data_IF_203846029467
#
_entry.id   IF_203846029467
#
_cell.length_a   1.000
_cell.length_b   1.000
_cell.length_c   1.000
_cell.angle_alpha   90.00
_cell.angle_beta   90.00
_cell.angle_gamma   90.00
#
_symmetry.space_group_name_H-M   'P 1'
#
loop_
_entity.id
_entity.type
_entity.pdbx_description
1 polymer ?
#
# COMPACT_ATOMS: atom_id res chain seq x y z
N UNK A 1 -6.91 51.67 4.56
CA UNK A 1 -6.91 50.19 4.19
C UNK A 1 -6.82 49.82 2.69
N UNK A 2 -5.29 49.48 2.78
CA UNK A 2 -4.48 48.90 1.53
C UNK A 2 -5.32 47.55 0.75
N UNK A 3 -4.93 47.54 -0.24
CA UNK A 3 -5.61 46.51 -1.32
C UNK A 3 -4.98 45.11 -0.67
N UNK A 4 -3.76 44.90 0.03
CA UNK A 4 -3.13 44.17 0.47
C UNK A 4 -4.21 43.42 1.97
N UNK A 5 -4.60 44.17 2.74
CA UNK A 5 -5.37 43.98 3.85
C UNK A 5 -6.46 42.70 3.91
N UNK A 6 -6.84 43.62 2.46
CA UNK A 6 -8.30 42.64 2.19
C UNK A 6 -8.05 41.78 1.51
N UNK A 7 -7.11 41.23 0.44
CA UNK A 7 -6.44 40.21 0.27
C UNK A 7 -6.18 39.25 1.16
N UNK A 8 -5.46 39.58 2.41
CA UNK A 8 -5.23 38.95 3.42
C UNK A 8 -6.44 38.40 4.11
N UNK A 9 -7.34 38.82 4.19
CA UNK A 9 -8.75 39.09 5.04
C UNK A 9 -9.35 37.55 4.13
N UNK A 10 -9.61 38.43 2.94
CA UNK A 10 -10.11 36.52 1.75
C UNK A 10 -9.35 35.43 2.16
N UNK A 11 -7.80 35.71 2.25
CA UNK A 11 -7.26 34.16 2.19
C UNK A 11 -7.20 33.71 3.25
N UNK A 12 -7.52 34.23 4.78
CA UNK A 12 -8.11 33.80 6.24
C UNK A 12 -9.35 33.47 6.18
N UNK A 13 -10.25 34.04 5.33
CA UNK A 13 -11.48 33.50 5.03
C UNK A 13 -11.13 32.00 4.61
N UNK A 14 -10.92 31.89 3.62
CA UNK A 14 -10.71 30.62 2.59
C UNK A 14 -10.21 29.83 3.63
N UNK A 15 -8.86 29.97 3.99
CA UNK A 15 -8.12 28.83 5.11
C UNK A 15 -9.38 28.61 5.94
N UNK A 16 -10.00 29.33 6.92
CA UNK A 16 -10.99 28.89 7.91
C UNK A 16 -12.40 28.27 7.20
N UNK A 17 -12.45 28.06 6.36
CA UNK A 17 -13.70 27.27 5.00
C UNK A 17 -12.71 25.91 4.91
N UNK A 18 -11.62 25.83 4.35
CA UNK A 18 -11.08 24.63 4.07
C UNK A 18 -10.84 23.81 5.31
N UNK A 19 -10.85 24.78 6.77
CA UNK A 19 -10.47 23.87 7.96
C UNK A 19 -11.51 23.25 8.46
N UNK A 20 -12.94 23.99 8.28
CA UNK A 20 -13.89 23.22 8.38
C UNK A 20 -14.13 22.18 7.61
N UNK A 21 -13.81 22.36 6.74
CA UNK A 21 -14.25 21.14 5.50
C UNK A 21 -13.52 19.73 6.03
N UNK A 22 -12.28 19.75 6.42
CA UNK A 22 -11.03 19.12 7.07
C UNK A 22 -11.81 18.34 8.43
N UNK A 23 -12.10 19.09 9.32
CA UNK A 23 -12.51 19.24 10.44
C UNK A 23 -14.10 18.10 10.38
N UNK A 24 -14.96 18.59 9.60
CA UNK A 24 -16.15 17.65 8.70
C UNK A 24 -15.76 16.72 8.60
N UNK A 25 -14.54 16.37 7.86
CA UNK A 25 -14.22 15.16 7.32
C UNK A 25 -14.13 14.27 8.30
N UNK A 26 -13.55 14.28 9.37
CA UNK A 26 -12.44 14.05 10.55
C UNK A 26 -14.10 13.46 11.77
N UNK A 27 -14.84 14.42 11.04
CA UNK A 27 -15.99 13.78 12.18
C UNK A 27 -16.89 12.66 11.42
N UNK A 28 -17.08 13.51 10.32
CA UNK A 28 -17.64 12.15 9.15
C UNK A 28 -16.93 10.72 9.25
N UNK A 29 -16.08 10.79 9.86
CA UNK A 29 -14.78 9.71 9.99
C UNK A 29 -14.91 8.85 11.15
N UNK A 30 -15.32 9.28 12.03
CA UNK A 30 -15.77 9.25 13.25
C UNK A 30 -16.94 7.96 13.38
N UNK A 31 -18.02 8.92 12.83
CA UNK A 31 -18.95 8.22 12.47
C UNK A 31 -19.16 6.76 11.50
N UNK A 32 -18.32 7.03 10.69
CA UNK A 32 -18.19 5.97 10.00
C UNK A 32 -17.63 4.41 10.36
N UNK A 33 -16.85 5.03 11.44
CA UNK A 33 -15.76 3.94 11.98
C UNK A 33 -16.74 3.48 13.22
N UNK A 34 -17.98 3.86 13.91
CA UNK A 34 -18.57 3.56 14.64
C UNK A 34 -19.75 2.69 13.97
N UNK A 35 -20.37 3.17 13.01
CA UNK A 35 -21.39 2.74 12.19
C UNK A 35 -20.44 1.06 11.28
N UNK A 36 -19.00 1.36 11.13
CA UNK A 36 -18.53 -0.09 10.73
C UNK A 36 -18.62 -1.23 11.85
N UNK A 37 -18.17 -0.40 12.76
CA UNK A 37 -17.78 -1.59 13.98
C UNK A 37 -19.28 -2.14 14.56
N UNK A 38 -19.90 -1.26 14.56
CA UNK A 38 -21.42 -2.09 15.21
C UNK A 38 -22.35 -3.25 13.51
N UNK A 39 -21.72 -2.64 12.37
CA UNK A 39 -21.68 -3.60 11.30
C UNK A 39 -21.21 -4.75 11.58
N UNK A 40 -20.20 -4.75 11.89
CA UNK A 40 -18.99 -5.91 11.75
C UNK A 40 -19.14 -6.72 12.87
N UNK A 41 -19.48 -5.89 14.22
CA UNK A 41 -19.70 -6.83 15.80
C UNK A 41 -21.05 -7.54 15.73
N UNK A 42 -22.24 -7.03 15.22
CA UNK A 42 -23.69 -7.43 15.43
C UNK A 42 -23.74 -8.65 14.05
N UNK A 43 -22.35 -9.15 13.35
CA UNK A 43 -23.11 -10.42 12.43
C UNK A 43 -23.74 -9.78 11.25
N UNK A 44 -23.62 -9.32 11.07
CA UNK A 44 -24.77 -8.70 9.34
C UNK A 44 -24.11 -9.62 8.67
N UNK A 45 -24.69 -10.21 8.13
CA UNK A 45 -23.92 -10.79 6.96
C UNK A 45 -24.09 -10.28 5.50
N UNK A 46 -24.04 -8.68 5.29
CA UNK A 46 -24.15 -8.15 4.50
C UNK A 46 -22.78 -7.31 4.68
N UNK A 47 -22.30 -6.85 2.77
CA UNK A 47 -20.95 -6.39 2.61
C UNK A 47 -21.38 -4.49 3.35
N UNK A 48 -20.34 -4.11 3.94
CA UNK A 48 -20.05 -3.10 4.49
C UNK A 48 -20.50 -1.71 3.26
N UNK A 49 -20.24 -2.03 2.58
CA UNK A 49 -20.19 -1.25 0.77
C UNK A 49 -21.86 -1.13 0.32
N UNK A 50 -22.51 -2.25 0.92
CA UNK A 50 -24.46 -2.40 0.27
C UNK A 50 -24.64 -1.38 1.51
N UNK A 51 -24.49 -1.89 2.18
CA UNK A 51 -24.60 -0.56 4.10
C UNK A 51 -24.78 0.86 3.76
N UNK A 52 -23.29 1.30 2.90
CA UNK A 52 -23.30 2.33 3.24
C UNK A 52 -23.97 3.10 1.55
N UNK A 53 -24.02 2.42 0.48
CA UNK A 53 -24.76 2.49 -0.56
C UNK A 53 -26.14 2.83 -0.17
N UNK A 54 -27.05 2.24 0.80
CA UNK A 54 -28.53 2.15 0.82
C UNK A 54 -28.33 3.46 2.14
N UNK A 55 -27.48 3.30 3.04
CA UNK A 55 -27.46 4.43 4.13
C UNK A 55 -27.60 5.95 3.37
N UNK A 56 -25.85 5.78 3.09
CA UNK A 56 -25.26 7.31 2.77
C UNK A 56 -24.83 7.52 1.50
N UNK A 57 -25.80 7.42 0.68
CA UNK A 57 -25.60 7.30 -0.51
C UNK A 57 -24.45 8.30 -1.81
N UNK A 58 -24.49 9.10 -0.67
CA UNK A 58 -23.93 10.54 -1.31
C UNK A 58 -22.39 10.16 -0.90
N UNK A 59 -22.17 9.29 -0.51
CA UNK A 59 -20.00 8.92 -0.01
C UNK A 59 -20.15 7.54 -0.35
N UNK A 60 -18.74 7.64 -1.86
CA UNK A 60 -18.16 6.41 -2.41
C UNK A 60 -17.74 6.13 -1.13
N UNK A 61 -17.98 4.54 -1.25
CA UNK A 61 -16.66 3.37 -0.34
C UNK A 61 -15.33 4.31 -0.28
N UNK A 62 -15.10 5.02 -1.66
CA UNK A 62 -13.73 4.75 -1.28
C UNK A 62 -13.32 6.42 -0.60
N UNK A 63 -14.17 7.22 -0.63
CA UNK A 63 -14.35 8.57 0.33
C UNK A 63 -14.72 8.20 1.54
N UNK A 64 -15.51 7.18 2.29
CA UNK A 64 -15.42 7.17 3.25
C UNK A 64 -14.66 6.20 4.04
N UNK A 65 -13.63 5.08 3.31
CA UNK A 65 -12.62 5.05 4.00
C UNK A 65 -11.67 5.65 3.86
N UNK A 66 -11.39 6.60 3.47
CA UNK A 66 -10.54 8.04 3.48
C UNK A 66 -10.82 8.38 4.62
N UNK A 67 -12.07 8.86 4.97
CA UNK A 67 -12.41 9.42 5.99
C UNK A 67 -12.06 8.64 7.49
N UNK A 68 -12.18 7.60 7.50
CA UNK A 68 -12.18 6.22 8.32
C UNK A 68 -10.81 6.60 9.04
N UNK A 69 -9.77 6.87 7.62
CA UNK A 69 -8.52 7.04 8.27
C UNK A 69 -7.89 7.71 8.63
N UNK A 70 -9.15 8.81 8.32
CA UNK A 70 -8.23 10.59 8.81
C UNK A 70 -8.78 10.15 10.22
N UNK A 71 -9.88 9.91 10.18
CA UNK A 71 -10.34 9.84 11.80
C UNK A 71 -9.19 8.95 13.00
N UNK A 72 -8.95 7.26 12.53
CA UNK A 72 -7.93 6.25 13.06
C UNK A 72 -6.73 7.72 13.40
N UNK A 73 -6.26 7.92 12.60
CA UNK A 73 -4.64 8.75 11.96
C UNK A 73 -4.96 9.89 12.97
N UNK A 74 -5.47 10.76 12.87
CA UNK A 74 -5.73 12.11 13.27
C UNK A 74 -6.83 12.25 14.60
N UNK A 75 -7.10 11.09 15.25
CA UNK A 75 -7.72 11.42 16.48
C UNK A 75 -7.47 11.94 17.55
N UNK A 76 -6.12 11.85 18.09
CA UNK A 76 -5.22 12.09 18.68
C UNK A 76 -4.43 13.79 18.80
N UNK A 77 -4.75 14.41 17.70
CA UNK A 77 -4.47 15.57 17.10
C UNK A 77 -5.85 16.29 16.86
N UNK A 78 -6.77 16.23 17.04
CA UNK A 78 -8.61 16.90 16.33
C UNK A 78 -8.13 18.03 16.35
N UNK A 79 -7.41 18.89 17.04
CA UNK A 79 -7.42 20.27 17.46
C UNK A 79 -6.52 20.90 16.31
N UNK A 80 -5.81 20.18 15.73
CA UNK A 80 -4.79 20.70 14.80
C UNK A 80 -5.39 20.14 13.13
N UNK A 81 -6.20 19.36 12.86
CA UNK A 81 -7.03 19.31 12.03
C UNK A 81 -7.67 20.36 11.01
N UNK A 82 -7.85 21.16 11.57
CA UNK A 82 -8.47 22.80 10.91
C UNK A 82 -7.17 23.43 10.12
N UNK A 83 -5.79 23.14 11.16
CA UNK A 83 -4.75 23.78 9.89
C UNK A 83 -4.19 22.76 8.46
N UNK A 84 -5.09 22.02 8.21
CA UNK A 84 -5.13 21.33 6.91
C UNK A 84 -5.92 21.84 6.17
N UNK A 85 -5.67 21.66 5.01
CA UNK A 85 -6.66 21.25 3.88
C UNK A 85 -7.05 20.16 4.04
N UNK A 86 -8.60 19.73 3.36
CA UNK A 86 -8.95 18.02 3.37
C UNK A 86 -7.70 17.31 2.56
N UNK A 87 -7.09 17.66 0.96
CA UNK A 87 -6.68 17.30 -0.02
C UNK A 87 -5.11 17.10 0.88
N UNK A 88 -4.57 17.52 1.82
CA UNK A 88 -3.38 17.33 2.61
C UNK A 88 -3.63 16.18 3.40
N UNK A 89 -4.84 15.83 4.34
CA UNK A 89 -5.31 14.61 4.87
C UNK A 89 -5.37 13.18 3.86
N UNK A 90 -5.67 13.47 2.88
CA UNK A 90 -5.93 12.52 2.13
C UNK A 90 -4.68 11.94 1.93
N UNK A 91 -3.26 12.44 1.57
CA UNK A 91 -2.07 12.50 0.86
C UNK A 91 -1.65 11.85 2.62
N UNK A 92 -1.44 12.32 3.43
CA UNK A 92 -0.94 11.56 5.07
C UNK A 92 -1.79 10.22 5.47
N UNK A 93 -2.86 10.40 5.03
CA UNK A 93 -3.33 9.39 5.34
C UNK A 93 -3.38 7.71 4.12
N UNK A 94 -2.69 8.37 3.20
CA UNK A 94 -2.18 7.00 2.42
C UNK A 94 -1.47 5.77 3.32
N UNK A 95 -1.27 4.49 2.56
CA UNK A 95 -0.86 3.21 3.74
C UNK A 95 0.05 2.91 4.08
N UNK A 96 1.05 3.89 2.14
CA UNK A 96 2.26 4.21 1.98
C UNK A 96 3.09 5.53 3.24
N UNK A 97 2.15 6.42 3.51
CA UNK A 97 2.83 7.40 3.95
C UNK A 97 3.65 6.90 5.49
N UNK A 98 4.80 7.21 5.39
CA UNK A 98 5.88 6.97 6.75
C UNK A 98 5.29 7.69 7.79
N UNK A 99 5.14 7.43 9.24
CA UNK A 99 4.88 8.00 10.40
C UNK A 99 5.89 9.33 10.77
N UNK A 100 7.02 9.22 10.46
CA UNK A 100 7.45 10.30 10.74
C UNK A 100 7.01 11.87 9.52
N UNK A 101 6.77 10.94 8.65
CA UNK A 101 6.12 12.22 7.86
C UNK A 101 4.53 12.95 8.32
N UNK A 102 4.02 11.97 8.96
CA UNK A 102 2.90 12.59 10.13
C UNK A 102 2.99 13.46 10.84
N UNK A 103 4.30 13.05 11.67
CA UNK A 103 4.32 13.52 13.09
C UNK A 103 5.19 15.15 12.49
N UNK A 104 5.83 15.22 11.31
CA UNK A 104 6.53 16.58 11.02
C UNK A 104 5.27 17.58 10.55
N UNK A 105 4.07 16.69 9.82
CA UNK A 105 3.20 17.73 9.24
C UNK A 105 2.23 17.85 10.54
N UNK A 106 2.63 17.53 11.81
CA UNK A 106 1.17 17.90 12.77
C UNK A 106 2.16 18.60 13.27
N UNK A 107 3.49 19.00 13.49
CA UNK A 107 4.54 20.08 13.86
C UNK A 107 4.39 21.92 12.63
N UNK A 108 4.23 21.32 11.58
CA UNK A 108 3.80 22.64 11.19
C UNK A 108 2.39 22.98 11.40
N UNK A 109 1.58 22.66 11.62
CA UNK A 109 0.45 22.75 12.02
C UNK A 109 0.34 23.29 12.96
N UNK A 110 1.28 23.07 14.24
CA UNK A 110 1.39 23.38 15.44
C UNK A 110 1.84 24.66 15.57
N UNK A 111 2.98 24.90 14.75
CA UNK A 111 3.69 26.17 14.62
C UNK A 111 2.59 27.38 13.60
N UNK A 112 1.35 26.64 13.97
CA UNK A 112 0.60 28.03 12.93
C UNK A 112 0.55 28.07 11.21
N UNK A 113 0.96 27.62 10.42
CA UNK A 113 0.83 26.81 9.70
C UNK A 113 -0.15 26.16 8.61
N UNK A 114 -0.65 26.91 7.65
CA UNK A 114 -1.59 26.13 7.20
C UNK A 114 -1.04 24.85 6.04
N UNK A 115 -1.18 23.78 6.26
CA UNK A 115 -0.89 22.34 5.62
C UNK A 115 -1.68 22.15 4.46
N UNK A 116 -1.45 22.60 3.07
CA UNK A 116 -1.94 22.47 1.70
C UNK A 116 -1.65 21.07 0.92
N UNK A 117 -2.43 20.21 0.25
CA UNK A 117 -1.93 19.17 -0.52
C UNK A 117 -0.65 19.18 -1.16
N UNK A 118 0.31 20.49 -1.35
CA UNK A 118 1.25 20.54 -2.23
C UNK A 118 2.53 19.96 -0.84
N UNK A 119 2.27 20.75 0.15
CA UNK A 119 3.34 21.00 1.69
C UNK A 119 3.28 18.67 2.31
N UNK A 120 1.80 18.65 2.08
CA UNK A 120 1.66 17.36 2.45
C UNK A 120 2.47 15.79 0.99
N UNK A 121 2.51 16.33 0.33
CA UNK A 121 3.49 15.49 -0.70
C UNK A 121 4.85 15.77 -0.83
N UNK A 122 5.29 17.35 -0.63
CA UNK A 122 6.50 17.06 -0.57
C UNK A 122 6.98 17.02 0.92
N UNK A 123 6.62 16.87 1.91
CA UNK A 123 6.87 15.82 3.38
C UNK A 123 7.09 14.54 2.91
N UNK A 124 5.81 14.10 2.61
CA UNK A 124 5.91 12.18 1.97
C UNK A 124 6.93 11.96 1.43
N UNK A 125 7.21 12.95 0.14
CA UNK A 125 8.61 12.42 -0.83
C UNK A 125 10.02 12.65 0.36
N UNK A 126 10.09 13.66 0.92
CA UNK A 126 11.34 13.80 1.67
C UNK A 126 12.25 12.05 2.43
N UNK A 127 10.29 12.16 3.25
CA UNK A 127 10.34 10.99 4.26
C UNK A 127 10.43 9.57 3.63
N UNK A 128 9.77 9.73 2.81
CA UNK A 128 9.70 8.55 1.60
C UNK A 128 10.76 7.74 0.83
N UNK A 129 11.61 9.07 0.74
CA UNK A 129 13.41 8.50 0.29
C UNK A 129 14.35 7.93 1.30
N UNK A 130 13.88 8.22 2.11
CA UNK A 130 14.95 8.09 3.64
C UNK A 130 14.49 6.77 3.94
N UNK A 131 13.10 5.95 3.82
CA UNK A 131 12.44 5.03 4.18
C UNK A 131 12.96 3.98 2.75
N UNK A 132 13.81 3.99 2.31
CA UNK A 132 14.18 2.81 1.03
C UNK A 132 13.55 1.65 1.17
N UNK A 133 12.69 1.55 0.91
CA UNK A 133 11.46 0.38 1.07
C UNK A 133 12.25 -0.41 -0.51
N UNK A 134 12.93 -1.52 -0.41
CA UNK A 134 13.34 -2.27 -1.56
C UNK A 134 12.35 -2.23 -2.82
N UNK A 135 13.31 -1.17 -3.59
CA UNK A 135 12.04 -1.25 -5.01
C UNK A 135 12.13 -2.78 -5.41
N UNK A 136 10.73 -3.19 -5.35
CA UNK A 136 10.33 -4.51 -5.50
C UNK A 136 10.95 -4.97 -7.25
N UNK A 137 11.92 -5.32 -7.14
CA UNK A 137 12.55 -5.91 -8.22
C UNK A 137 11.92 -6.38 -9.04
N UNK A 138 11.68 -5.63 -10.21
CA UNK A 138 11.24 -6.15 -11.14
C UNK A 138 11.41 -7.84 -11.34
N UNK A 139 10.71 -8.58 -10.88
CA UNK A 139 10.68 -9.88 -11.24
C UNK A 139 11.20 -10.24 -12.61
N UNK A 140 12.56 -10.16 -13.38
CA UNK A 140 12.59 -10.64 -14.93
C UNK A 140 11.83 -12.05 -14.53
N UNK A 141 11.50 -12.48 -15.65
CA UNK A 141 10.24 -13.15 -16.13
C UNK A 141 11.60 -14.49 -15.99
N UNK A 142 11.91 -15.11 -15.13
CA UNK A 142 13.15 -16.23 -15.47
C UNK A 142 13.09 -16.76 -16.55
N UNK A 143 13.84 -17.04 -17.88
CA UNK A 143 14.28 -17.30 -18.87
C UNK A 143 14.26 -18.78 -18.39
N UNK A 144 13.63 -20.16 -19.41
CA UNK A 144 13.92 -21.23 -18.80
C UNK A 144 15.16 -21.56 -19.27
N UNK A 145 15.92 -22.34 -18.26
CA UNK A 145 17.21 -22.69 -18.58
C UNK A 145 16.85 -24.41 -18.95
N UNK A 146 17.51 -24.47 -20.29
CA UNK A 146 17.75 -25.46 -21.02
C UNK A 146 18.78 -26.53 -20.91
N UNK A 147 19.24 -27.51 -19.95
CA UNK A 147 20.14 -28.34 -20.03
C UNK A 147 20.06 -29.73 -20.98
N UNK A 148 21.06 -29.84 -21.88
CA UNK A 148 21.03 -30.53 -23.08
C UNK A 148 21.86 -31.68 -22.64
N UNK A 149 21.62 -33.03 -22.66
CA UNK A 149 22.54 -34.10 -21.68
C UNK A 149 22.47 -35.23 -23.38
N UNK A 150 23.56 -35.45 -23.76
CA UNK A 150 23.78 -36.31 -24.61
C UNK A 150 23.63 -37.71 -24.91
N UNK A 151 22.32 -37.84 -25.30
CA UNK A 151 21.67 -39.35 -25.43
C UNK A 151 20.29 -39.94 -25.95
N UNK A 152 19.42 -38.45 -25.14
CA UNK A 152 18.23 -38.19 -24.98
C UNK A 152 17.90 -37.14 -24.60
N UNK A 153 16.70 -36.26 -24.78
CA UNK A 153 16.39 -35.04 -24.84
C UNK A 153 15.12 -35.05 -23.70
N UNK A 154 15.70 -34.84 -22.80
CA UNK A 154 14.62 -34.89 -21.24
C UNK A 154 14.30 -32.81 -21.33
N UNK A 155 13.35 -32.80 -21.37
CA UNK A 155 12.62 -31.06 -20.98
C UNK A 155 11.61 -30.90 -19.78
N UNK A 156 12.64 -30.55 -18.63
CA UNK A 156 12.19 -30.30 -17.34
C UNK A 156 12.09 -28.66 -17.28
N UNK A 157 10.57 -28.38 -16.84
CA UNK A 157 10.46 -26.87 -16.45
C UNK A 157 10.43 -27.09 -14.74
N UNK A 158 11.20 -26.15 -14.24
CA UNK A 158 11.30 -25.74 -13.00
C UNK A 158 10.82 -24.52 -12.78
N UNK A 159 9.97 -23.96 -11.95
CA UNK A 159 9.88 -22.38 -11.17
C UNK A 159 10.42 -22.24 -10.10
N UNK A 160 12.15 -21.68 -9.55
CA UNK A 160 12.02 -21.34 -8.74
C UNK A 160 13.29 -22.26 -7.16
N UNK A 161 13.07 -23.46 -7.65
CA UNK A 161 13.74 -24.66 -6.76
C UNK A 161 14.75 -25.24 -7.19
N UNK A 162 15.30 -25.75 -6.32
CA UNK A 162 16.35 -26.11 -6.75
C UNK A 162 16.92 -27.47 -7.90
N UNK A 163 17.82 -27.43 -8.86
CA UNK A 163 17.49 -27.88 -9.98
C UNK A 163 18.14 -29.09 -9.60
N UNK A 164 19.22 -28.66 -8.71
CA UNK A 164 19.85 -30.74 -8.34
C UNK A 164 18.77 -31.19 -7.83
N UNK A 165 17.96 -31.10 -6.94
CA UNK A 165 16.93 -32.29 -6.23
C UNK A 165 15.62 -32.73 -7.39
N UNK A 166 15.28 -31.71 -8.05
CA UNK A 166 14.81 -31.71 -9.25
C UNK A 166 14.88 -32.98 -10.11
N UNK A 167 16.41 -32.54 -10.17
CA UNK A 167 16.87 -33.56 -11.51
C UNK A 167 17.51 -35.15 -11.16
N UNK A 168 17.98 -35.43 -9.87
CA UNK A 168 18.13 -36.15 -9.14
C UNK A 168 16.69 -37.06 -8.76
N UNK A 169 15.59 -36.20 -8.44
CA UNK A 169 14.21 -37.08 -8.33
C UNK A 169 13.74 -37.63 -9.77
N UNK A 170 13.78 -36.81 -10.67
CA UNK A 170 13.90 -37.56 -12.68
C UNK A 170 14.77 -38.28 -12.58
N UNK A 171 15.84 -38.26 -12.16
CA UNK A 171 16.92 -39.72 -12.43
C UNK A 171 16.39 -41.12 -11.42
N UNK A 172 15.96 -41.09 -10.34
CA UNK A 172 15.66 -41.87 -9.73
C UNK A 172 14.15 -42.61 -10.42
N UNK A 173 13.09 -41.75 -10.73
CA UNK A 173 11.88 -42.21 -11.77
C UNK A 173 12.49 -43.20 -12.83
N UNK A 174 13.23 -42.49 -13.56
CA UNK A 174 13.77 -43.17 -14.63
C UNK A 174 14.30 -44.49 -14.49
N UNK A 175 15.10 -44.81 -13.04
CA UNK A 175 15.50 -46.18 -12.95
C UNK A 175 14.56 -47.18 -12.56
N UNK A 176 13.33 -46.35 -11.99
CA UNK A 176 12.39 -47.53 -11.50
C UNK A 176 11.84 -47.68 -12.43
N UNK A 177 11.47 -46.96 -13.45
CA UNK A 177 10.76 -47.25 -15.01
C UNK A 177 11.50 -48.39 -15.74
N UNK A 178 12.74 -48.87 -15.68
CA UNK A 178 13.59 -50.07 -15.94
C UNK A 178 14.19 -49.57 -17.17
N UNK A 179 14.65 -48.13 -17.17
CA UNK A 179 15.39 -47.48 -18.66
C UNK A 179 16.76 -47.18 -18.84
N UNK A 180 17.40 -47.73 -17.85
CA UNK A 180 18.57 -47.96 -17.23
C UNK A 180 19.40 -49.46 -17.37
N UNK A 181 19.48 -49.82 -18.29
CA UNK A 181 20.40 -51.36 -17.83
C UNK A 181 22.12 -50.91 -17.81
N UNK A 182 22.40 -51.35 -16.38
CA UNK A 182 23.09 -51.57 -16.84
C UNK A 182 24.18 -52.57 -17.36
N UNK A 183 24.61 -51.83 -18.53
CA UNK A 183 25.93 -52.67 -19.31
C UNK A 183 27.05 -51.89 -20.12
N UNK A 184 28.18 -52.25 -19.39
CA UNK A 184 29.57 -52.34 -20.03
C UNK A 184 30.21 -51.53 -20.41
N UNK A 185 30.94 -51.09 -19.25
CA UNK A 185 32.47 -51.00 -19.31
C UNK A 185 33.17 -51.63 -19.89
N UNK A 186 34.05 -51.69 -21.27
CA UNK A 186 34.67 -52.42 -21.24
C UNK A 186 36.35 -51.49 -21.59
N UNK A 187 37.68 -51.65 -21.02
CA UNK A 187 38.62 -51.15 -21.77
C UNK A 187 39.77 -51.88 -20.61
N UNK A 188 40.24 -53.38 -20.81
CA UNK A 188 41.92 -53.30 -21.37
C UNK A 188 42.50 -52.28 -21.63
N UNK A 189 43.57 -52.48 -20.77
CA UNK A 189 45.08 -51.90 -20.48
C UNK A 189 45.81 -53.15 -20.83
N UNK A 190 46.75 -52.71 -21.67
CA UNK A 190 48.35 -53.49 -22.07
C UNK A 190 49.16 -53.38 -20.76
#
# INVERSE_FOLDING_TARGET
>A
MTIDCKLRECADHIRKSAGRTALAALETGAWLETAHTIHTGHGRGGRWSNWLGVNVPFISVRTADRYRRIYRRFRESKTLVSCFELSALYELVKGSTPEKAVAHALLEAQSGSFVTARDAKKIVRTFSTDEKKPRRARIKKAEPTQLKVTGGTVTVETFGADVLGALEEAIAQLREQGAIDHSTAGKDQR
#
